data_IF_111882416109
#
_entry.id   IF_111882416109
#
_cell.length_a   1.000
_cell.length_b   1.000
_cell.length_c   1.000
_cell.angle_alpha   90.00
_cell.angle_beta   90.00
_cell.angle_gamma   90.00
#
_symmetry.space_group_name_H-M   'P 1'
#
loop_
_entity.id
_entity.type
_entity.pdbx_description
1 polymer ?
#
# COMPACT_ATOMS: atom_id res chain seq x y z
N UNK A 1 -46.49 -52.01 10.10
CA UNK A 1 -47.09 -49.98 9.41
C UNK A 1 -46.46 -48.98 9.89
N UNK A 2 -44.86 -48.53 8.97
CA UNK A 2 -44.52 -47.51 9.68
C UNK A 2 -43.97 -46.41 8.61
N UNK A 3 -44.38 -45.60 8.84
CA UNK A 3 -44.56 -44.29 7.70
C UNK A 3 -42.86 -43.72 8.36
N UNK A 4 -41.64 -43.87 8.00
CA UNK A 4 -40.67 -42.70 7.89
C UNK A 4 -41.01 -41.42 7.26
N UNK A 5 -40.88 -40.38 8.05
CA UNK A 5 -40.75 -39.11 7.31
C UNK A 5 -39.69 -38.60 7.12
N UNK A 6 -39.05 -39.17 5.82
CA UNK A 6 -38.15 -38.26 5.12
C UNK A 6 -38.17 -36.75 5.42
N UNK A 7 -37.24 -36.42 6.16
CA UNK A 7 -36.81 -34.85 6.49
C UNK A 7 -36.01 -34.48 5.46
N UNK A 8 -36.56 -34.02 4.32
CA UNK A 8 -36.12 -33.07 3.49
C UNK A 8 -35.60 -32.02 3.18
N UNK A 9 -34.42 -31.48 3.42
CA UNK A 9 -32.99 -30.88 4.03
C UNK A 9 -33.14 -29.64 2.53
N UNK A 10 -34.31 -28.94 2.72
CA UNK A 10 -34.10 -27.71 1.60
C UNK A 10 -32.78 -27.20 2.16
N UNK A 11 -31.73 -26.96 1.50
CA UNK A 11 -30.53 -26.26 1.33
C UNK A 11 -31.46 -24.86 0.13
N UNK A 12 -31.38 -23.50 0.63
CA UNK A 12 -32.07 -22.61 0.54
C UNK A 12 -30.82 -22.75 0.05
N UNK A 13 -30.15 -21.99 -1.50
CA UNK A 13 -29.39 -21.47 -1.94
C UNK A 13 -29.20 -19.87 -1.43
N UNK A 14 -28.63 -20.04 -0.74
CA UNK A 14 -28.10 -18.33 -0.31
C UNK A 14 -27.91 -17.44 -1.83
N UNK A 15 -28.96 -17.22 -2.12
CA UNK A 15 -28.50 -15.49 -2.90
C UNK A 15 -27.83 -14.95 -3.02
N UNK A 16 -26.90 -14.33 -4.14
CA UNK A 16 -25.83 -13.58 -4.06
C UNK A 16 -26.65 -12.35 -3.37
N UNK A 17 -25.72 -11.58 -2.15
CA UNK A 17 -26.54 -10.46 -1.54
C UNK A 17 -26.71 -9.54 -3.03
N UNK A 18 -27.15 -8.60 -3.59
CA UNK A 18 -27.42 -8.28 -4.60
C UNK A 18 -26.19 -7.14 -4.59
N UNK A 19 -25.22 -7.66 -5.85
CA UNK A 19 -24.29 -6.39 -5.98
C UNK A 19 -25.02 -5.09 -6.58
N UNK A 20 -25.36 -4.20 -5.54
CA UNK A 20 -25.37 -2.87 -5.55
C UNK A 20 -24.48 -2.34 -6.93
N UNK A 21 -24.65 -1.81 -7.89
CA UNK A 21 -23.48 -1.75 -8.97
C UNK A 21 -22.74 -0.63 -8.50
N UNK A 22 -21.18 -0.30 -8.18
CA UNK A 22 -20.83 0.61 -7.07
C UNK A 22 -21.48 1.96 -7.50
N UNK A 23 -22.42 2.70 -6.43
CA UNK A 23 -23.07 3.97 -6.66
C UNK A 23 -21.86 5.29 -7.07
N UNK A 24 -22.10 5.95 -8.19
CA UNK A 24 -21.22 7.08 -8.23
C UNK A 24 -20.98 8.07 -7.04
N UNK A 25 -21.79 7.72 -5.84
CA UNK A 25 -22.04 8.35 -4.95
C UNK A 25 -20.93 8.46 -4.03
N UNK A 26 -20.02 7.67 -4.22
CA UNK A 26 -18.93 7.55 -3.15
C UNK A 26 -17.81 8.24 -3.20
N UNK A 27 -17.62 9.33 -4.46
CA UNK A 27 -16.84 9.87 -4.69
C UNK A 27 -17.75 11.75 -4.44
N UNK A 28 -18.51 11.32 -4.48
CA UNK A 28 -19.43 13.08 -3.25
C UNK A 28 -18.59 13.70 -2.25
N UNK A 29 -18.58 13.28 -1.21
CA UNK A 29 -18.31 13.48 -0.11
C UNK A 29 -17.43 14.02 0.16
N UNK A 30 -16.18 14.01 -0.72
CA UNK A 30 -14.59 14.18 -0.47
C UNK A 30 -14.15 14.51 -2.33
N UNK A 31 -15.14 15.11 -3.00
CA UNK A 31 -14.76 14.90 -4.28
C UNK A 31 -13.48 16.43 -4.24
N UNK A 32 -13.71 17.50 -3.75
CA UNK A 32 -12.74 18.65 -3.77
C UNK A 32 -11.74 17.71 -3.26
N UNK A 33 -11.18 17.05 -1.80
CA UNK A 33 -9.94 16.72 -0.65
C UNK A 33 -9.38 15.84 -2.32
N UNK A 34 -10.20 15.05 -3.06
CA UNK A 34 -9.37 14.29 -3.90
C UNK A 34 -9.02 14.87 -5.18
N UNK A 35 -9.82 15.67 -5.53
CA UNK A 35 -9.52 16.80 -6.60
C UNK A 35 -8.23 17.77 -6.45
N UNK A 36 -7.72 17.82 -5.26
CA UNK A 36 -6.53 18.72 -5.14
C UNK A 36 -5.78 17.41 -4.75
N UNK A 37 -5.52 16.45 -4.18
CA UNK A 37 -4.61 15.31 -3.96
C UNK A 37 -4.52 14.78 -5.73
N UNK A 38 -5.34 14.81 -6.47
CA UNK A 38 -4.77 14.54 -7.75
C UNK A 38 -4.67 15.27 -8.68
N UNK A 39 -4.53 16.98 -8.26
CA UNK A 39 -3.93 18.02 -8.87
C UNK A 39 -2.12 17.40 -8.64
N UNK A 40 -2.12 17.54 -7.13
CA UNK A 40 -0.19 17.55 -6.71
C UNK A 40 0.25 16.28 -7.24
N UNK A 41 -0.23 15.04 -7.10
CA UNK A 41 -0.21 13.47 -8.01
C UNK A 41 0.47 14.35 -9.81
N UNK A 42 -0.90 14.54 -10.10
CA UNK A 42 -0.53 14.93 -11.55
C UNK A 42 0.40 15.81 -11.99
N UNK A 43 0.24 16.84 -11.27
CA UNK A 43 1.76 17.85 -11.46
C UNK A 43 2.89 17.66 -11.05
N UNK A 44 3.63 16.34 -9.81
CA UNK A 44 4.17 15.65 -9.73
C UNK A 44 4.50 14.32 -11.33
N UNK A 45 3.25 13.96 -11.69
CA UNK A 45 3.88 12.97 -12.68
C UNK A 45 4.13 13.75 -14.07
N UNK A 46 3.67 14.95 -14.15
CA UNK A 46 3.85 16.14 -15.36
C UNK A 46 5.19 16.36 -15.38
N UNK A 47 5.41 16.80 -14.26
CA UNK A 47 6.95 17.15 -13.81
C UNK A 47 7.96 16.16 -14.33
N UNK A 48 7.78 14.39 -14.28
CA UNK A 48 8.67 13.94 -14.81
C UNK A 48 8.74 13.57 -16.20
N UNK A 49 7.92 13.94 -16.98
CA UNK A 49 7.82 14.04 -18.47
C UNK A 49 9.11 15.28 -18.89
N UNK A 50 7.59 16.69 -18.57
CA UNK A 50 8.35 17.97 -18.69
C UNK A 50 9.38 18.33 -18.46
N UNK A 51 10.18 18.14 -17.80
CA UNK A 51 10.97 18.68 -16.70
C UNK A 51 12.76 17.94 -16.33
N UNK A 52 13.53 18.76 -17.58
CA UNK A 52 14.99 17.71 -18.32
C UNK A 52 15.58 17.14 -16.78
N UNK A 53 15.18 15.69 -17.07
CA UNK A 53 15.99 14.77 -15.80
C UNK A 53 17.53 15.22 -15.55
N UNK A 54 17.78 15.79 -14.69
CA UNK A 54 19.23 15.78 -13.91
C UNK A 54 19.66 15.25 -13.08
N UNK A 55 20.58 14.43 -12.68
CA UNK A 55 20.89 13.78 -11.57
C UNK A 55 20.88 14.65 -10.36
N UNK A 56 20.52 15.73 -10.05
CA UNK A 56 20.65 17.17 -9.59
C UNK A 56 18.60 17.23 -8.45
N UNK A 57 18.98 16.67 -7.31
CA UNK A 57 17.81 17.17 -6.50
C UNK A 57 16.94 18.39 -6.80
N UNK A 58 15.63 18.47 -7.41
CA UNK A 58 15.48 19.58 -7.36
C UNK A 58 14.07 20.08 -5.99
N UNK A 59 14.68 21.09 -5.04
CA UNK A 59 14.00 21.19 -3.70
C UNK A 59 12.53 21.58 -4.02
N UNK A 60 12.09 22.38 -5.46
CA UNK A 60 10.70 22.97 -5.54
C UNK A 60 9.84 21.47 -5.92
N UNK A 61 10.42 20.18 -7.13
CA UNK A 61 9.77 19.46 -7.34
C UNK A 61 9.54 18.33 -6.33
N UNK A 62 10.98 17.45 -5.89
CA UNK A 62 11.41 16.80 -5.21
C UNK A 62 11.51 16.73 -4.13
N UNK A 63 11.12 18.05 -3.20
CA UNK A 63 11.01 18.35 -1.99
C UNK A 63 9.54 18.55 -2.01
N UNK A 64 9.08 19.70 -2.60
CA UNK A 64 7.92 20.61 -2.18
C UNK A 64 6.65 19.98 -3.25
N UNK A 65 6.72 19.76 -4.05
CA UNK A 65 5.46 18.90 -4.82
C UNK A 65 4.79 17.44 -4.41
N UNK A 66 6.41 16.96 -4.43
CA UNK A 66 6.25 15.38 -4.36
C UNK A 66 5.74 15.43 -2.34
N UNK A 67 6.50 15.79 -1.40
CA UNK A 67 6.36 15.82 -0.31
C UNK A 67 4.51 16.25 -0.03
N UNK A 68 3.85 17.62 -0.56
CA UNK A 68 2.84 17.70 -0.54
C UNK A 68 1.88 16.70 -1.00
N UNK A 69 2.37 15.69 -2.28
CA UNK A 69 1.50 14.87 -3.08
C UNK A 69 1.37 13.49 -2.24
N UNK A 70 2.49 13.41 -1.64
CA UNK A 70 2.86 11.99 -0.26
C UNK A 70 1.90 12.14 1.03
N UNK A 71 1.91 13.21 1.84
CA UNK A 71 1.19 13.45 2.95
C UNK A 71 -0.37 13.93 2.65
N UNK A 72 -0.66 14.68 1.26
CA UNK A 72 -2.04 15.47 1.50
C UNK A 72 -3.17 13.79 1.75
N UNK A 73 -2.84 12.91 1.35
CA UNK A 73 -4.19 11.26 1.60
C UNK A 73 -4.11 11.61 2.82
N UNK A 74 -3.16 11.39 3.50
CA UNK A 74 -3.27 11.71 5.38
C UNK A 74 -4.44 11.89 5.63
N UNK A 75 -5.24 13.25 5.27
CA UNK A 75 -6.36 14.10 5.83
C UNK A 75 -7.36 13.26 5.03
N UNK A 76 -7.34 12.47 4.22
CA UNK A 76 -8.72 11.64 3.85
C UNK A 76 -8.88 10.80 4.81
N UNK A 77 -7.73 10.33 5.59
CA UNK A 77 -7.55 9.04 6.06
C UNK A 77 -8.24 9.61 7.78
N UNK A 78 -7.83 10.65 8.29
CA UNK A 78 -7.72 11.59 9.15
C UNK A 78 -9.44 11.56 9.52
N UNK A 79 -9.91 12.01 8.25
CA UNK A 79 -11.52 13.01 8.44
C UNK A 79 -12.13 11.19 7.94
N UNK A 80 -11.97 10.22 7.60
CA UNK A 80 -12.27 8.98 7.83
C UNK A 80 -12.83 8.30 9.11
N UNK A 81 -11.41 8.25 9.45
CA UNK A 81 -11.22 8.05 11.23
C UNK A 81 -11.87 8.95 12.15
N UNK A 82 -12.63 10.26 11.99
CA UNK A 82 -13.59 10.93 12.18
C UNK A 82 -15.46 10.89 12.32
N UNK A 83 -14.70 10.18 10.94
CA UNK A 83 -16.49 9.90 10.67
C UNK A 83 -16.83 8.53 11.24
N UNK A 84 -16.35 7.67 10.58
CA UNK A 84 -16.29 6.11 10.85
C UNK A 84 -15.31 5.69 12.16
N UNK A 85 -16.19 5.94 13.67
CA UNK A 85 -15.06 5.39 15.21
C UNK A 85 -15.16 3.98 14.85
N UNK A 86 -15.77 3.00 14.03
CA UNK A 86 -15.52 1.31 14.39
C UNK A 86 -14.20 1.41 13.42
N UNK A 87 -13.75 2.11 12.56
CA UNK A 87 -12.66 1.93 12.27
C UNK A 87 -11.21 3.41 12.10
N UNK A 88 -11.20 4.16 12.95
CA UNK A 88 -11.10 4.93 13.73
C UNK A 88 -9.23 4.67 14.24
N UNK A 89 -8.87 3.62 14.76
CA UNK A 89 -7.84 3.08 15.04
C UNK A 89 -6.76 2.62 13.94
N UNK A 90 -7.42 1.86 12.73
CA UNK A 90 -7.01 1.49 11.64
C UNK A 90 -6.40 2.88 10.65
N UNK A 91 -7.43 3.36 10.44
CA UNK A 91 -7.36 4.65 9.69
C UNK A 91 -5.64 5.68 9.95
N UNK A 92 -5.88 5.85 11.49
CA UNK A 92 -5.21 6.56 12.08
C UNK A 92 -3.62 6.24 12.36
N UNK A 93 -3.65 4.67 12.14
CA UNK A 93 -2.09 4.27 12.06
C UNK A 93 -1.58 4.28 10.69
N UNK A 94 -2.50 3.84 9.53
CA UNK A 94 -2.15 4.01 8.39
C UNK A 94 -1.53 4.95 8.03
N UNK A 95 -2.73 6.45 8.51
CA UNK A 95 -2.27 8.04 8.30
C UNK A 95 -0.83 8.12 9.39
N UNK A 96 -0.53 7.44 10.07
CA UNK A 96 0.48 8.19 10.94
C UNK A 96 1.68 7.26 9.98
N UNK A 97 1.88 6.06 9.85
CA UNK A 97 2.52 5.64 8.69
C UNK A 97 3.05 6.15 6.98
N UNK A 98 1.74 6.74 6.95
CA UNK A 98 2.52 7.43 5.57
C UNK A 98 3.09 8.52 5.94
N UNK A 99 2.68 8.88 7.25
CA UNK A 99 3.37 10.06 7.22
C UNK A 99 4.83 10.18 7.83
N UNK A 100 4.87 8.69 8.62
CA UNK A 100 6.72 8.59 9.01
C UNK A 100 7.29 8.10 7.58
N UNK A 101 6.01 7.91 7.06
CA UNK A 101 6.89 7.06 4.98
C UNK A 101 7.93 8.74 5.07
N UNK A 102 6.71 9.75 4.89
CA UNK A 102 6.68 10.70 3.93
C UNK A 102 8.27 11.63 4.75
N UNK A 103 8.45 11.77 6.59
CA UNK A 103 9.61 12.00 6.95
C UNK A 103 10.72 11.42 6.55
N UNK A 104 10.33 9.88 6.49
CA UNK A 104 11.38 9.21 5.62
C UNK A 104 12.63 9.89 4.20
N UNK A 105 11.53 9.98 3.23
CA UNK A 105 12.06 10.75 2.02
C UNK A 105 12.60 12.38 2.50
N UNK A 106 11.77 12.86 3.49
CA UNK A 106 12.46 13.85 3.79
C UNK A 106 13.92 13.83 4.27
N UNK A 107 14.09 12.80 5.45
CA UNK A 107 15.62 12.41 5.52
C UNK A 107 16.10 12.13 4.34
N UNK A 108 16.06 11.41 3.41
CA UNK A 108 16.31 10.79 2.64
C UNK A 108 16.84 11.66 1.46
N UNK A 109 16.27 12.75 1.17
CA UNK A 109 16.30 14.08 0.33
C UNK A 109 16.69 15.00 0.71
N UNK A 110 16.70 15.42 2.11
CA UNK A 110 17.95 16.48 2.79
C UNK A 110 18.93 16.53 3.65
N UNK A 111 19.02 15.13 3.45
CA UNK A 111 20.35 14.82 4.58
C UNK A 111 21.04 13.40 3.95
N UNK A 112 20.49 12.14 3.70
CA UNK A 112 21.32 10.91 2.97
C UNK A 112 21.96 11.36 1.71
N UNK A 113 21.19 11.90 0.63
CA UNK A 113 21.69 12.29 -0.20
C UNK A 113 22.89 13.17 -0.41
N UNK A 114 23.08 13.66 0.30
CA UNK A 114 24.73 14.83 0.40
C UNK A 114 25.65 13.54 1.50
N UNK A 115 25.48 12.78 1.53
CA UNK A 115 26.53 11.85 2.41
C UNK A 115 27.39 10.93 0.97
N UNK A 116 28.58 11.46 1.03
CA UNK A 116 28.96 9.99 -0.54
C UNK A 116 29.97 9.22 0.96
N UNK A 117 29.91 7.80 0.38
CA UNK A 117 29.11 7.42 0.30
C UNK A 117 27.93 7.38 1.32
N UNK A 118 26.73 7.07 0.50
CA UNK A 118 25.45 6.98 1.64
C UNK A 118 25.65 5.74 2.62
N UNK A 119 25.44 5.86 3.76
CA UNK A 119 25.71 5.05 4.58
C UNK A 119 24.50 3.68 4.01
N UNK A 120 24.68 2.19 4.74
CA UNK A 120 24.16 1.19 4.85
C UNK A 120 23.66 0.46 6.07
N UNK A 121 23.15 0.84 7.54
CA UNK A 121 21.74 1.44 6.84
C UNK A 121 21.86 2.90 6.71
N UNK A 122 20.75 3.64 6.39
CA UNK A 122 21.35 5.35 6.44
C UNK A 122 20.36 5.77 7.58
N UNK A 123 20.06 6.92 7.90
CA UNK A 123 19.33 7.28 8.85
C UNK A 123 17.47 7.29 8.88
N UNK A 124 17.59 7.17 7.02
CA UNK A 124 15.98 7.35 6.35
C UNK A 124 15.61 5.71 6.27
N UNK A 125 16.36 5.08 6.34
CA UNK A 125 16.04 3.46 6.23
C UNK A 125 15.02 3.37 7.86
N UNK A 126 15.99 3.73 9.16
CA UNK A 126 15.35 3.40 10.24
C UNK A 126 13.86 4.17 10.70
N UNK A 127 13.62 5.33 9.63
CA UNK A 127 12.26 5.97 9.16
C UNK A 127 11.33 5.53 8.46
N UNK A 128 11.53 4.76 7.65
CA UNK A 128 11.27 3.79 6.67
C UNK A 128 10.23 2.48 7.31
N UNK A 129 11.53 1.81 8.06
CA UNK A 129 11.17 0.77 8.71
C UNK A 129 9.70 0.99 9.67
N UNK A 130 9.94 1.75 10.26
CA UNK A 130 8.92 2.71 11.40
C UNK A 130 7.65 2.82 10.87
N UNK A 131 7.84 3.26 9.69
CA UNK A 131 6.38 3.49 8.69
C UNK A 131 6.02 1.94 8.70
N UNK A 132 6.88 0.92 8.25
CA UNK A 132 6.02 -0.16 7.98
C UNK A 132 5.43 -0.91 9.05
N UNK A 133 5.92 -0.62 10.29
CA UNK A 133 4.88 -1.25 12.00
C UNK A 133 3.83 -0.24 12.17
N UNK A 134 4.14 0.69 11.73
CA UNK A 134 2.61 0.95 11.49
C UNK A 134 1.29 0.51 10.30
N UNK A 135 1.93 0.70 9.26
CA UNK A 135 1.04 0.44 8.23
C UNK A 135 0.88 -1.23 8.48
N UNK A 136 1.31 -1.96 8.59
CA UNK A 136 1.01 -3.08 9.15
C UNK A 136 -0.10 -3.40 10.44
N UNK A 137 0.17 -2.47 11.53
CA UNK A 137 -0.55 -2.54 12.60
C UNK A 137 -2.00 -2.21 12.36
N UNK A 138 -1.93 -1.32 11.33
CA UNK A 138 -3.39 -0.39 10.83
C UNK A 138 -3.90 -1.28 9.70
N UNK A 139 -3.16 -2.45 8.59
CA UNK A 139 -3.89 -2.70 8.08
C UNK A 139 -4.45 -4.13 8.49
N UNK A 140 -3.80 -5.03 9.69
CA UNK A 140 -4.23 -5.65 10.71
C UNK A 140 -5.78 -5.47 11.44
N UNK A 141 -5.90 -4.43 12.08
CA UNK A 141 -6.83 -3.81 12.52
C UNK A 141 -7.94 -3.79 11.26
N UNK A 142 -7.77 -3.02 10.43
CA UNK A 142 -8.48 -2.78 9.43
C UNK A 142 -9.24 -4.49 8.82
N UNK A 143 -8.43 -4.85 8.52
CA UNK A 143 -8.92 -6.70 8.37
C UNK A 143 -9.60 -6.86 9.52
N UNK A 144 -9.17 -6.95 10.73
CA UNK A 144 -9.83 -7.79 11.57
C UNK A 144 -11.27 -7.17 11.82
N UNK A 145 -11.22 -5.72 11.40
CA UNK A 145 -12.59 -5.33 11.53
C UNK A 145 -13.66 -5.82 10.53
N UNK A 146 -13.08 -6.23 9.57
CA UNK A 146 -13.90 -6.46 8.31
C UNK A 146 -14.44 -7.91 8.32
N UNK A 147 -13.70 -8.62 9.19
CA UNK A 147 -13.34 -10.14 8.68
C UNK A 147 -14.61 -11.07 9.93
N UNK A 148 -14.78 -10.57 10.79
CA UNK A 148 -15.83 -10.57 12.23
C UNK A 148 -15.27 -12.61 12.57
N UNK A 149 -16.07 -13.47 13.45
CA UNK A 149 -15.70 -14.64 13.61
C UNK A 149 -15.67 -15.97 12.10
N UNK A 150 -14.34 -15.42 11.36
CA UNK A 150 -14.77 -15.81 10.14
C UNK A 150 -13.75 -18.07 11.02
N UNK A 151 -14.26 -18.87 10.38
CA UNK A 151 -13.26 -20.22 10.21
C UNK A 151 -11.93 -20.36 10.39
N UNK A 152 -11.45 -20.82 11.32
CA UNK A 152 -9.87 -21.10 10.83
C UNK A 152 -9.02 -21.28 9.77
N UNK A 153 -10.20 -22.49 8.88
CA UNK A 153 -9.60 -23.05 7.71
C UNK A 153 -9.58 -22.12 6.44
N UNK A 154 -10.98 -21.00 6.60
CA UNK A 154 -10.85 -19.80 5.68
C UNK A 154 -9.45 -18.65 6.00
N UNK A 155 -9.18 -18.47 7.15
CA UNK A 155 -8.15 -17.72 6.72
C UNK A 155 -6.88 -18.42 6.83
N UNK A 156 -6.49 -19.71 6.82
CA UNK A 156 -5.40 -20.09 6.42
C UNK A 156 -5.35 -20.28 5.13
N UNK A 157 -6.21 -20.71 4.69
CA UNK A 157 -6.43 -20.58 2.57
C UNK A 157 -5.94 -19.21 1.99
N UNK A 158 -6.92 -17.88 3.10
CA UNK A 158 -6.71 -16.64 2.44
C UNK A 158 -4.90 -16.63 2.83
N UNK A 159 -3.84 -16.92 3.78
CA UNK A 159 -2.56 -16.87 3.83
C UNK A 159 -2.41 -17.46 3.27
N UNK A 160 -2.80 -18.84 2.84
CA UNK A 160 -1.77 -19.32 1.84
C UNK A 160 -2.08 -18.91 0.02
N UNK A 161 -3.03 -18.21 -0.28
CA UNK A 161 -3.07 -17.49 -1.35
C UNK A 161 -2.33 -16.28 -1.52
N UNK A 162 -2.33 -15.71 -0.23
CA UNK A 162 -1.15 -14.59 -0.12
C UNK A 162 -0.19 -14.64 -0.15
N UNK A 163 0.68 -15.64 0.65
CA UNK A 163 2.30 -16.87 0.37
C UNK A 163 2.20 -16.82 -0.87
N UNK A 164 1.67 -17.63 -1.88
CA UNK A 164 1.61 -17.85 -2.94
C UNK A 164 1.67 -16.79 -3.89
N UNK A 165 1.30 -15.84 -4.23
CA UNK A 165 1.76 -14.44 -4.74
C UNK A 165 2.51 -13.96 -3.69
N UNK A 166 3.02 -13.61 -2.65
CA UNK A 166 4.54 -12.98 -2.73
C UNK A 166 5.61 -13.81 -3.00
N UNK A 167 5.21 -15.31 -2.96
CA UNK A 167 6.28 -15.79 -3.83
C UNK A 167 6.60 -15.51 -5.13
N UNK A 168 5.54 -15.75 -5.61
CA UNK A 168 5.76 -15.19 -7.51
C UNK A 168 6.10 -13.74 -7.41
N UNK A 169 5.35 -12.50 -6.62
CA UNK A 169 6.67 -11.45 -6.44
C UNK A 169 8.33 -11.60 -6.13
N UNK A 170 8.64 -12.37 -5.27
CA UNK A 170 9.88 -12.78 -5.11
C UNK A 170 10.72 -13.23 -5.69
N UNK A 171 9.91 -13.91 -6.92
CA UNK A 171 10.79 -14.56 -7.95
C UNK A 171 10.71 -13.74 -9.39
N UNK A 172 10.00 -12.70 -9.75
CA UNK A 172 10.29 -11.54 -10.19
C UNK A 172 11.34 -10.56 -9.75
N UNK A 173 12.15 -10.85 -8.41
CA UNK A 173 12.59 -9.93 -7.90
C UNK A 173 13.87 -10.59 -7.35
N UNK A 174 14.29 -11.71 -7.90
CA UNK A 174 15.50 -12.65 -7.28
C UNK A 174 16.90 -12.13 -7.48
N UNK A 175 16.96 -11.96 -9.14
CA UNK A 175 17.79 -11.33 -9.41
C UNK A 175 18.90 -10.00 -8.66
N UNK A 176 17.60 -9.18 -8.69
CA UNK A 176 18.51 -8.18 -7.65
C UNK A 176 19.08 -8.33 -6.21
N UNK A 177 18.21 -9.15 -5.78
CA UNK A 177 18.39 -9.75 -4.25
C UNK A 177 19.19 -10.54 -4.15
N UNK A 178 19.73 -11.34 -5.28
CA UNK A 178 21.37 -12.13 -5.00
C UNK A 178 22.48 -11.07 -5.39
N UNK A 179 22.22 -10.06 -6.14
CA UNK A 179 23.16 -8.81 -6.46
C UNK A 179 23.71 -8.18 -5.49
N UNK A 180 23.12 -8.68 -4.17
CA UNK A 180 22.87 -7.84 -2.74
C UNK A 180 24.22 -8.02 -2.04
N UNK A 181 25.90 -7.80 -2.25
CA UNK A 181 26.81 -8.37 -1.69
C UNK A 181 26.91 -7.13 -0.65
N UNK A 182 28.15 -7.67 0.86
CA UNK A 182 28.20 -6.70 1.24
C UNK A 182 28.20 -7.45 2.80
N UNK A 183 27.51 -5.99 3.98
CA UNK A 183 27.21 -6.70 5.23
C UNK A 183 26.12 -7.06 5.50
N UNK A 184 25.72 -7.84 6.50
CA UNK A 184 24.49 -8.74 6.83
C UNK A 184 23.55 -7.43 7.31
N UNK A 185 23.81 -6.10 6.78
CA UNK A 185 22.91 -4.96 7.41
C UNK A 185 22.28 -4.30 5.72
N UNK A 186 23.20 -4.79 4.73
CA UNK A 186 22.77 -4.14 3.26
C UNK A 186 21.80 -5.12 2.86
N UNK A 187 22.14 -6.24 3.23
CA UNK A 187 20.79 -7.47 3.10
C UNK A 187 19.60 -7.12 3.67
N UNK A 188 19.39 -7.38 5.17
CA UNK A 188 18.75 -6.82 5.59
C UNK A 188 17.50 -5.21 4.96
N UNK A 189 18.54 -4.16 5.47
CA UNK A 189 17.78 -3.36 4.14
C UNK A 189 17.41 -3.23 3.15
N UNK A 190 18.27 -4.11 2.26
CA UNK A 190 17.28 -4.55 0.77
C UNK A 190 16.35 -5.32 0.46
N UNK A 191 16.28 -6.36 1.27
CA UNK A 191 15.20 -7.20 1.67
C UNK A 191 13.75 -6.68 2.46
N UNK A 192 14.45 -5.79 3.16
CA UNK A 192 12.74 -5.51 4.42
C UNK A 192 12.10 -4.91 3.86
N UNK A 193 12.74 -3.84 2.77
CA UNK A 193 11.44 -2.61 2.43
C UNK A 193 10.63 -4.27 1.62
N UNK A 194 10.47 -4.82 0.13
CA UNK A 194 10.20 -5.88 -0.67
C UNK A 194 8.96 -6.67 0.84
N UNK A 195 9.82 -7.25 1.55
CA UNK A 195 9.16 -8.09 2.83
C UNK A 195 7.83 -7.18 3.50
N UNK A 196 8.29 -5.65 3.80
CA UNK A 196 7.03 -4.99 4.69
C UNK A 196 6.48 -5.43 3.26
N UNK A 197 6.42 -4.81 1.92
CA UNK A 197 5.02 -4.52 1.30
C UNK A 197 4.46 -6.26 0.85
N UNK A 198 4.78 -6.85 0.88
CA UNK A 198 4.61 -8.33 0.42
C UNK A 198 3.85 -8.84 2.01
N UNK A 199 4.29 -8.64 2.95
CA UNK A 199 3.20 -8.72 4.53
C UNK A 199 1.81 -8.27 4.28
N UNK A 200 1.80 -6.66 3.91
CA UNK A 200 0.54 -5.79 3.43
C UNK A 200 0.05 -6.32 2.48
N UNK A 201 0.33 -6.88 1.87
CA UNK A 201 -0.46 -7.54 0.58
C UNK A 201 -0.77 -8.93 1.27
N UNK A 202 0.09 -9.99 1.58
CA UNK A 202 -0.65 -11.19 2.25
C UNK A 202 -1.97 -10.90 3.24
N UNK A 203 -1.86 -9.92 4.09
CA UNK A 203 -2.70 -9.53 4.94
C UNK A 203 -3.87 -9.05 4.65
N UNK A 204 -3.42 -7.98 3.05
CA UNK A 204 -4.92 -7.45 2.21
C UNK A 204 -5.58 -8.77 1.58
N UNK A 205 -5.08 -9.74 1.17
CA UNK A 205 -5.62 -10.61 0.18
C UNK A 205 -6.23 -11.57 1.09
N UNK A 206 -5.41 -11.79 2.93
CA UNK A 206 -6.09 -12.91 2.91
C UNK A 206 -7.47 -12.65 3.84
N UNK A 207 -7.46 -11.15 3.99
CA UNK A 207 -8.82 -10.16 4.40
C UNK A 207 -10.04 -10.60 3.11
N UNK A 208 -9.92 -11.04 2.29
CA UNK A 208 -11.12 -11.34 0.57
C UNK A 208 -11.49 -12.89 1.22
N UNK A 209 -10.68 -13.52 1.47
CA UNK A 209 -11.17 -15.58 1.70
C UNK A 209 -12.37 -15.68 1.91
N UNK A 210 -12.69 -14.29 3.02
CA UNK A 210 -13.89 -14.91 3.66
C UNK A 210 -15.56 -14.46 3.08
N UNK A 211 -15.01 -13.91 1.92
CA UNK A 211 -15.80 -12.94 1.00
C UNK A 211 -15.97 -13.19 -0.32
N UNK A 212 -15.31 -14.88 -0.25
CA UNK A 212 -14.46 -15.67 -1.72
C UNK A 212 -14.16 -14.87 -2.64
N UNK A 213 -13.19 -13.95 -2.04
CA UNK A 213 -12.27 -13.05 -2.68
C UNK A 213 -12.91 -11.97 -3.58
N UNK A 214 -13.76 -11.70 -2.92
CA UNK A 214 -14.77 -10.09 -3.65
C UNK A 214 -14.05 -9.06 -2.44
N UNK A 215 -13.28 -8.11 -3.08
CA UNK A 215 -13.01 -6.94 -2.60
C UNK A 215 -14.20 -5.98 -2.19
N UNK A 216 -14.41 -5.40 -1.16
CA UNK A 216 -15.02 -4.06 -1.05
C UNK A 216 -14.59 -3.15 -1.41
N UNK A 217 -14.53 -1.72 -2.14
CA UNK A 217 -14.09 -0.93 -2.70
C UNK A 217 -13.02 -0.10 -1.70
N UNK A 218 -12.98 0.05 -0.65
CA UNK A 218 -11.76 0.04 0.44
C UNK A 218 -10.78 -0.68 0.21
N UNK A 219 -10.92 -2.12 0.57
CA UNK A 219 -9.89 -2.68 0.47
C UNK A 219 -9.27 -3.31 -1.02
N UNK A 220 -10.07 -2.86 -2.46
CA UNK A 220 -9.65 -3.10 -3.45
C UNK A 220 -8.32 -1.98 -4.07
N UNK A 221 -8.52 -0.59 -3.27
CA UNK A 221 -7.84 0.27 -3.49
C UNK A 221 -6.58 0.46 -2.57
N UNK A 222 -6.78 -0.17 -1.55
CA UNK A 222 -5.65 -0.54 -0.86
C UNK A 222 -4.68 -1.64 -1.15
N UNK A 223 -5.24 -2.94 -1.79
CA UNK A 223 -4.86 -3.77 -2.65
C UNK A 223 -4.04 -3.34 -3.89
N UNK A 224 -4.65 -2.64 -4.74
CA UNK A 224 -4.23 -1.63 -5.60
C UNK A 224 -2.83 -0.83 -5.14
N UNK A 225 -2.53 0.36 -4.26
CA UNK A 225 -1.97 0.91 -3.57
C UNK A 225 -0.57 0.17 -3.36
N UNK A 226 -0.77 -1.19 -2.34
CA UNK A 226 0.47 -1.78 -2.40
C UNK A 226 1.17 -2.30 -3.08
N UNK A 227 -0.05 -3.11 -4.29
CA UNK A 227 0.38 -3.61 -5.55
C UNK A 227 1.09 -2.56 -6.14
N UNK A 228 1.12 -1.40 -6.53
CA UNK A 228 1.63 -0.18 -7.00
C UNK A 228 3.20 0.20 -6.28
N UNK A 229 3.12 -0.03 -5.03
CA UNK A 229 4.09 0.16 -4.18
C UNK A 229 4.98 -1.17 -5.00
N UNK A 230 4.68 -2.68 -4.58
CA UNK A 230 5.65 -3.49 -4.91
C UNK A 230 5.52 -3.68 -6.09
N UNK A 231 4.86 -2.65 -7.41
CA UNK A 231 5.67 -2.80 -8.46
C UNK A 231 6.98 -1.73 -8.59
N UNK A 232 7.04 -0.39 -7.76
CA UNK A 232 7.52 0.42 -8.13
C UNK A 232 8.77 0.08 -7.59
N UNK A 233 8.68 -0.36 -6.01
CA UNK A 233 10.43 -1.34 -5.31
C UNK A 233 11.27 -2.51 -6.50
N UNK A 234 10.28 -3.11 -6.83
CA UNK A 234 11.16 -4.36 -8.16
C UNK A 234 11.58 -3.31 -9.41
N UNK A 235 10.89 -2.54 -9.71
CA UNK A 235 11.72 -1.72 -10.96
C UNK A 235 12.57 -0.52 -10.38
N UNK A 236 12.50 -0.35 -8.78
CA UNK A 236 13.45 0.53 -7.78
C UNK A 236 14.95 -0.10 -7.66
N UNK A 237 14.39 -1.38 -7.43
CA UNK A 237 15.49 -2.48 -6.73
C UNK A 237 16.53 -2.80 -7.90
N UNK A 238 15.26 -3.06 -9.47
CA UNK A 238 16.42 -3.19 -10.53
C UNK A 238 17.43 -2.29 -11.28
N UNK A 239 17.36 -0.94 -11.53
CA UNK A 239 17.85 -0.02 -11.67
C UNK A 239 18.75 0.32 -10.59
N UNK A 240 18.59 0.40 -9.58
CA UNK A 240 19.54 0.88 -8.40
C UNK A 240 20.65 -0.56 -8.51
N UNK A 241 20.59 -1.70 -9.01
CA UNK A 241 21.36 -2.76 -8.85
C UNK A 241 22.51 -3.08 -10.33
N UNK A 242 21.58 -2.25 -11.32
CA UNK A 242 22.08 -2.03 -12.54
C UNK A 242 22.89 -0.59 -12.66
N UNK A 243 22.88 0.11 -12.03
CA UNK A 243 23.38 1.66 -11.83
C UNK A 243 22.45 2.13 -13.09
N UNK A 244 21.46 2.52 -12.94
CA UNK A 244 20.67 2.74 -13.88
C UNK A 244 19.68 4.17 -13.41
N UNK A 245 19.20 4.24 -12.29
CA UNK A 245 18.32 4.72 -11.52
C UNK A 245 18.99 6.07 -11.77
N UNK A 246 17.72 7.05 -12.24
CA UNK A 246 17.60 8.17 -12.25
C UNK A 246 16.34 8.84 -11.34
N UNK A 247 16.68 9.50 -10.33
CA UNK A 247 15.69 10.38 -9.88
C UNK A 247 14.71 11.20 -10.77
N UNK A 248 13.22 11.30 -9.73
CA UNK A 248 12.18 12.31 -11.10
C UNK A 248 12.07 11.48 -12.48
N UNK A 249 11.90 10.72 -11.96
CA UNK A 249 11.17 9.39 -13.67
C UNK A 249 9.78 9.34 -13.06
N UNK A 250 8.96 8.73 -14.39
CA UNK A 250 7.57 7.78 -13.98
C UNK A 250 8.02 6.85 -12.79
N UNK A 251 9.14 6.03 -12.44
CA UNK A 251 8.62 5.76 -11.01
C UNK A 251 8.78 6.11 -9.67
N UNK A 252 9.52 6.76 -9.73
CA UNK A 252 8.99 8.17 -8.30
C UNK A 252 7.68 8.61 -8.47
N UNK A 253 7.59 8.99 -9.42
CA UNK A 253 5.65 8.51 -9.37
C UNK A 253 4.92 7.62 -8.88
N UNK A 254 5.24 6.60 -9.32
CA UNK A 254 4.26 5.16 -8.31
C UNK A 254 3.98 5.63 -7.50
N UNK A 255 5.02 6.02 -6.30
CA UNK A 255 4.62 5.82 -4.83
C UNK A 255 3.59 6.52 -4.55
N UNK A 256 3.76 8.15 -4.90
CA UNK A 256 2.87 8.85 -5.22
C UNK A 256 1.67 8.87 -5.02
N UNK A 257 1.24 8.14 -6.51
CA UNK A 257 0.02 6.99 -6.71
C UNK A 257 -0.20 6.56 -6.08
N UNK A 258 0.56 5.67 -5.32
CA UNK A 258 0.43 4.07 -4.66
C UNK A 258 -0.49 4.61 -3.35
N UNK A 259 0.03 5.61 -2.41
CA UNK A 259 -0.47 6.92 -1.57
C UNK A 259 -1.80 7.29 -2.09
N UNK A 260 -1.85 8.09 -2.78
CA UNK A 260 -3.00 8.45 -3.28
C UNK A 260 -4.46 7.46 -3.12
N UNK A 261 -3.75 6.39 -4.11
CA UNK A 261 -4.99 5.26 -3.90
C UNK A 261 -5.52 5.18 -2.58
N UNK A 262 -4.58 4.94 -1.42
CA UNK A 262 -4.86 4.84 -0.15
C UNK A 262 -5.83 5.72 0.19
N UNK A 263 -5.21 7.05 -0.05
CA UNK A 263 -6.24 7.78 0.54
C UNK A 263 -7.89 8.01 -0.31
N UNK A 264 -8.09 7.77 -1.57
CA UNK A 264 -9.20 7.13 -1.93
C UNK A 264 -10.00 5.62 -1.15
N UNK A 265 -9.21 4.64 -0.85
CA UNK A 265 -9.77 3.82 -0.32
C UNK A 265 -10.42 4.70 1.16
N UNK A 266 -9.83 5.60 2.38
CA UNK A 266 -10.14 6.05 3.12
C UNK A 266 -11.49 6.59 2.81
N UNK A 267 -11.82 7.19 1.96
CA UNK A 267 -12.82 8.27 1.70
C UNK A 267 -14.02 7.36 0.69
N UNK A 268 -13.52 5.89 0.59
CA UNK A 268 -14.57 4.71 0.00
C UNK A 268 -15.15 4.37 0.51
N UNK A 269 -15.10 4.52 2.03
CA UNK A 269 -15.69 3.60 3.29
C UNK A 269 -17.43 4.36 3.80
N UNK A 270 -17.94 3.28 3.49
CA UNK A 270 -19.59 3.71 3.53
C UNK A 270 -20.34 3.30 5.17
#
# INVERSE_FOLDING_TARGET
MDGKAESTFSIQPNMPRNVTPIPFAILRRDVWLQSIIALFVLAYCVSTIAISQTNNFNTFWDGGVYTIAETLPVIAMVLCAKHWPAQRAPWLLIGAGVLVHAAGDLVYSFHDQNLVPIPVPAPSDVVYFASYVLLVAGVLLLTQSHVGRVRPAVRIEGIMVGLALAALAVLLWYGPVLSVTGTIWRVVIADGYPVGNLVLLVLLISSLAPNAYQPNVPVALLLLAVAWFVFGDIVYFNQVSAGTYVPRTFLDATWVIGLWLAGLAATSVD
#
